data_IF_284026430077
#
_entry.id   IF_284026430077
#
_cell.length_a   1.000
_cell.length_b   1.000
_cell.length_c   1.000
_cell.angle_alpha   90.00
_cell.angle_beta   90.00
_cell.angle_gamma   90.00
#
_symmetry.space_group_name_H-M   'P 1'
#
loop_
_entity.id
_entity.type
_entity.pdbx_description
1 polymer ?
#
# COMPACT_ATOMS: atom_id res chain seq x y z
N UNK A 1 -3.94 -20.81 -13.57
CA UNK A 1 -3.25 -20.05 -12.99
C UNK A 1 -4.04 -20.84 -11.04
N UNK A 2 -3.00 -20.99 -10.16
CA UNK A 2 -3.10 -21.31 -9.08
C UNK A 2 -4.00 -21.11 -8.25
N UNK A 3 -4.70 -21.67 -7.25
CA UNK A 3 -5.19 -21.52 -6.39
C UNK A 3 -4.42 -21.40 -5.28
N UNK A 4 -3.90 -20.68 -4.91
CA UNK A 4 -2.69 -20.96 -4.33
C UNK A 4 -2.26 -19.02 -3.07
N UNK A 5 -1.72 -19.01 -2.52
CA UNK A 5 -1.42 -18.14 -1.51
C UNK A 5 0.46 -17.48 -1.87
N UNK A 6 0.53 -16.49 -1.59
CA UNK A 6 1.26 -15.70 -1.65
C UNK A 6 1.82 -15.25 -0.72
N UNK A 7 3.06 -14.35 -0.41
CA UNK A 7 3.66 -13.90 0.80
C UNK A 7 3.63 -12.09 0.35
N UNK A 8 3.04 -11.56 1.62
CA UNK A 8 3.34 -10.30 1.46
C UNK A 8 4.25 -9.66 2.44
N UNK A 9 4.75 -8.64 2.17
CA UNK A 9 5.12 -8.18 3.44
C UNK A 9 4.57 -7.36 4.57
N UNK A 10 5.11 -7.49 5.77
CA UNK A 10 4.31 -6.79 7.16
C UNK A 10 4.82 -5.22 6.36
N UNK A 11 6.27 -4.76 6.07
CA UNK A 11 6.69 -3.67 5.47
C UNK A 11 6.45 -2.46 4.86
N UNK A 12 5.92 -3.53 3.37
CA UNK A 12 5.14 -2.93 2.17
C UNK A 12 3.57 -2.61 2.90
N UNK A 13 2.95 -3.64 3.38
CA UNK A 13 1.56 -3.10 4.24
C UNK A 13 1.68 -1.93 4.91
N UNK A 14 2.95 -1.19 5.74
CA UNK A 14 3.06 -0.53 6.63
C UNK A 14 3.15 1.13 6.02
N UNK A 15 3.42 0.48 4.85
CA UNK A 15 4.28 1.80 4.12
C UNK A 15 3.09 2.13 3.23
N UNK A 16 1.92 1.15 2.73
CA UNK A 16 0.66 1.54 1.72
C UNK A 16 -0.35 2.15 2.67
N UNK A 17 -0.33 1.94 3.86
CA UNK A 17 -1.34 1.67 5.12
C UNK A 17 -0.74 3.51 5.56
N UNK A 18 0.52 4.20 5.52
CA UNK A 18 1.66 5.46 6.38
C UNK A 18 1.81 4.91 7.57
N UNK A 19 1.85 3.72 7.85
CA UNK A 19 2.21 3.43 9.02
C UNK A 19 3.80 2.98 9.54
N UNK A 20 4.34 3.03 8.54
CA UNK A 20 5.30 2.65 8.61
C UNK A 20 6.37 3.66 9.62
N UNK A 21 6.02 4.55 10.45
CA UNK A 21 6.49 5.30 11.54
C UNK A 21 6.15 4.63 13.03
N UNK A 22 5.00 4.20 13.19
CA UNK A 22 4.33 4.15 14.55
C UNK A 22 4.45 2.49 14.53
N UNK A 23 4.98 1.96 13.13
CA UNK A 23 5.88 0.35 13.57
C UNK A 23 7.20 0.13 13.92
N UNK A 24 7.88 0.76 13.66
CA UNK A 24 9.74 1.02 13.79
C UNK A 24 9.77 1.65 14.85
N UNK A 25 9.70 0.98 15.89
CA UNK A 25 9.81 1.56 17.51
C UNK A 25 11.66 1.79 17.67
N UNK A 26 12.45 1.28 16.70
CA UNK A 26 13.59 1.79 16.85
C UNK A 26 14.34 3.07 15.96
N UNK A 27 14.11 3.92 15.58
CA UNK A 27 13.65 5.45 15.27
C UNK A 27 13.41 5.78 15.96
N UNK A 28 14.44 6.73 16.62
CA UNK A 28 13.88 8.25 17.27
C UNK A 28 13.86 9.14 16.31
N UNK A 29 12.15 8.82 15.56
CA UNK A 29 11.51 10.09 14.96
C UNK A 29 11.56 11.79 15.34
N UNK A 30 11.57 11.40 16.75
CA UNK A 30 11.24 12.65 17.78
C UNK A 30 13.16 13.37 18.75
N UNK A 31 13.28 14.09 18.39
CA UNK A 31 14.33 14.44 19.39
C UNK A 31 13.55 14.33 20.88
N UNK A 32 14.74 14.45 21.78
CA UNK A 32 14.62 14.36 23.26
C UNK A 32 13.38 15.43 23.35
N UNK A 33 12.93 16.35 22.95
CA UNK A 33 11.68 17.28 22.49
C UNK A 33 10.24 17.06 22.13
N UNK A 34 10.35 16.28 21.47
CA UNK A 34 9.06 15.31 21.05
C UNK A 34 9.22 15.98 19.81
N UNK A 35 9.96 16.71 19.29
CA UNK A 35 9.99 17.17 17.90
C UNK A 35 10.59 16.34 16.52
N UNK A 36 10.03 16.87 15.30
CA UNK A 36 10.67 15.69 14.00
C UNK A 36 12.13 15.50 14.40
N UNK A 37 12.85 14.75 14.13
CA UNK A 37 14.67 14.18 14.23
C UNK A 37 15.50 15.53 12.54
N UNK A 38 15.80 16.33 12.83
CA UNK A 38 16.30 17.29 12.12
C UNK A 38 16.62 16.40 10.54
N UNK A 39 17.55 15.18 10.80
CA UNK A 39 18.04 14.44 9.85
C UNK A 39 16.90 14.58 8.89
N UNK A 40 15.68 13.19 9.11
CA UNK A 40 14.39 13.40 8.86
C UNK A 40 13.98 14.70 7.67
N UNK A 41 13.56 15.63 8.52
CA UNK A 41 13.19 17.03 8.38
C UNK A 41 13.94 16.88 7.33
N UNK A 42 15.23 17.12 7.42
CA UNK A 42 16.15 17.54 6.20
C UNK A 42 16.10 16.87 4.43
N UNK A 43 15.93 15.45 4.73
CA UNK A 43 15.54 14.63 3.80
C UNK A 43 14.49 14.61 2.88
N UNK A 44 13.22 15.18 4.11
CA UNK A 44 11.93 15.44 3.54
C UNK A 44 11.60 16.73 2.73
N UNK A 45 12.49 17.80 3.47
CA UNK A 45 12.56 19.03 3.06
C UNK A 45 13.08 18.75 1.07
N UNK A 46 14.49 18.37 1.14
CA UNK A 46 15.04 18.48 -0.10
C UNK A 46 14.22 17.78 -1.24
N UNK A 47 13.56 16.52 -1.03
CA UNK A 47 12.57 16.09 -1.74
C UNK A 47 11.35 17.23 -1.71
N UNK A 48 11.32 17.77 -1.31
CA UNK A 48 9.80 18.58 -1.28
C UNK A 48 10.48 19.58 -2.32
N UNK A 49 11.59 20.55 -1.82
CA UNK A 49 12.25 21.24 -3.33
C UNK A 49 12.13 21.10 -4.52
N UNK A 50 13.04 19.41 -4.16
CA UNK A 50 13.14 18.71 -6.05
C UNK A 50 11.83 18.61 -6.51
N UNK A 51 10.50 18.42 -5.68
CA UNK A 51 9.16 18.29 -6.48
C UNK A 51 9.05 19.36 -6.84
N UNK A 52 8.69 20.45 -6.12
CA UNK A 52 8.45 21.61 -6.31
C UNK A 52 9.22 22.72 -7.40
N UNK A 53 10.58 22.49 -7.95
CA UNK A 53 11.34 22.68 -8.43
C UNK A 53 11.14 22.07 -9.81
N UNK A 54 11.04 20.80 -10.05
CA UNK A 54 10.16 20.07 -11.31
C UNK A 54 9.22 20.72 -11.77
N UNK A 55 8.13 21.03 -10.31
CA UNK A 55 6.77 21.42 -11.59
C UNK A 55 7.09 23.41 -12.19
N UNK A 56 7.61 24.21 -11.37
CA UNK A 56 8.00 24.92 -12.23
C UNK A 56 8.94 25.05 -13.27
N UNK A 57 9.85 23.73 -13.75
CA UNK A 57 10.27 23.66 -15.00
C UNK A 57 9.44 22.65 -16.13
N UNK A 58 8.40 22.51 -15.24
CA UNK A 58 7.51 21.90 -16.88
C UNK A 58 7.89 20.72 -17.27
N UNK A 59 8.83 20.02 -15.98
CA UNK A 59 8.98 18.71 -16.10
C UNK A 59 8.27 17.86 -15.56
N UNK A 60 8.38 16.16 -15.91
CA UNK A 60 7.45 15.82 -15.52
C UNK A 60 7.13 15.66 -14.03
N UNK A 61 5.50 15.35 -13.92
CA UNK A 61 5.53 15.63 -12.22
C UNK A 61 5.62 14.58 -11.44
N UNK A 62 5.94 14.85 -9.99
CA UNK A 62 6.39 13.82 -9.04
C UNK A 62 5.12 14.32 -7.71
N UNK A 63 5.23 13.16 -7.05
CA UNK A 63 4.43 13.28 -5.61
C UNK A 63 4.96 12.68 -4.36
N UNK A 64 5.36 12.89 -3.27
CA UNK A 64 5.76 11.98 -2.62
C UNK A 64 4.70 11.74 -1.80
N UNK A 65 4.77 10.15 -1.56
CA UNK A 65 3.59 9.73 -0.24
C UNK A 65 4.15 9.45 0.92
N UNK A 66 3.52 10.47 1.96
CA UNK A 66 3.90 10.30 3.32
C UNK A 66 3.44 9.74 4.20
N UNK A 67 4.73 8.95 4.96
CA UNK A 67 3.94 8.40 6.57
C UNK A 67 2.51 9.09 7.57
N UNK A 68 1.82 9.48 7.91
CA UNK A 68 0.73 9.89 8.59
C UNK A 68 1.23 11.10 9.71
N UNK A 69 2.42 10.59 10.50
CA UNK A 69 2.91 11.38 11.19
C UNK A 69 3.62 12.12 10.68
N UNK A 70 3.95 12.46 9.55
CA UNK A 70 4.47 13.73 8.80
C UNK A 70 3.20 14.16 8.28
N UNK A 71 2.79 13.56 7.70
CA UNK A 71 1.69 14.65 6.95
C UNK A 71 0.99 15.26 7.48
N UNK A 72 0.64 15.33 8.78
CA UNK A 72 -0.21 15.62 10.33
C UNK A 72 0.82 16.44 10.70
N UNK A 73 1.58 17.18 9.87
CA UNK A 73 2.80 18.53 10.62
C UNK A 73 2.68 18.96 9.37
N UNK A 74 2.56 18.06 7.79
CA UNK A 74 2.64 19.85 6.85
C UNK A 74 1.46 20.70 6.63
N UNK A 75 1.61 21.97 5.92
CA UNK A 75 0.69 22.66 5.75
C UNK A 75 -0.44 22.03 5.01
N UNK A 76 -1.60 21.86 4.90
CA UNK A 76 -2.48 21.81 3.96
C UNK A 76 -2.74 22.00 2.56
N UNK A 77 -1.97 23.03 2.00
CA UNK A 77 -1.99 23.77 0.92
C UNK A 77 -0.34 23.50 0.46
N UNK A 78 0.99 23.26 0.87
CA UNK A 78 1.64 22.20 0.65
C UNK A 78 1.28 20.70 0.07
N UNK A 79 0.91 20.39 0.91
CA UNK A 79 0.19 19.12 0.56
C UNK A 79 -0.14 18.58 -0.41
N UNK A 80 -1.07 19.28 -0.95
CA UNK A 80 -1.81 19.35 -2.01
C UNK A 80 -1.12 19.64 -3.76
N UNK A 81 0.48 20.74 -3.17
CA UNK A 81 1.34 20.25 -4.50
C UNK A 81 1.62 19.19 -4.29
N UNK A 82 2.49 19.03 -3.43
CA UNK A 82 3.53 17.64 -3.65
C UNK A 82 2.82 16.70 -3.35
N UNK A 83 1.78 15.90 -2.46
CA UNK A 83 1.82 14.63 -2.18
C UNK A 83 0.36 14.48 -2.93
N UNK A 84 0.47 12.79 -3.09
CA UNK A 84 -0.58 12.27 -3.76
C UNK A 84 -0.87 10.69 -3.29
N UNK A 85 -2.26 10.50 -2.68
CA UNK A 85 -2.70 9.36 -2.11
C UNK A 85 -2.39 7.75 -3.07
N UNK A 86 -2.13 6.79 -2.43
CA UNK A 86 -2.14 5.68 -3.37
C UNK A 86 -3.76 5.65 -3.54
N UNK A 87 -4.11 5.49 -5.00
CA UNK A 87 -5.26 4.33 -5.59
C UNK A 87 -5.39 3.41 -5.25
N UNK A 88 -6.62 2.96 -5.42
CA UNK A 88 -7.29 1.64 -5.12
C UNK A 88 -6.54 0.96 -6.40
N UNK A 89 -6.68 1.08 -7.80
CA UNK A 89 -5.83 0.91 -8.72
C UNK A 89 -4.43 0.47 -8.46
N UNK A 90 -3.81 1.11 -8.19
CA UNK A 90 -2.60 1.08 -7.36
C UNK A 90 -2.13 0.29 -6.07
N UNK A 91 -2.65 0.23 -5.20
CA UNK A 91 -3.13 -0.85 -4.53
C UNK A 91 -2.86 -2.24 -5.31
N UNK A 92 -3.73 -2.48 -6.58
CA UNK A 92 -3.96 -3.66 -6.98
C UNK A 92 -2.99 -4.02 -7.94
N UNK A 93 -2.59 -2.85 -8.06
CA UNK A 93 -0.95 -3.19 -9.11
C UNK A 93 0.11 -3.59 -8.24
N UNK A 94 0.48 -3.00 -7.05
CA UNK A 94 1.27 -3.30 -6.04
C UNK A 94 1.10 -4.83 -5.03
N UNK A 95 0.18 -5.04 -5.25
CA UNK A 95 -0.15 -6.10 -4.57
C UNK A 95 0.13 -7.59 -5.84
N UNK A 96 -0.25 -7.07 -7.54
CA UNK A 96 -0.16 -8.03 -8.34
C UNK A 96 1.59 -8.48 -8.92
N UNK A 97 2.34 -6.93 -8.34
CA UNK A 97 3.48 -6.98 -8.62
C UNK A 97 4.46 -7.82 -7.69
N UNK A 98 3.57 -7.55 -6.55
CA UNK A 98 4.38 -8.56 -5.10
C UNK A 98 4.09 -10.33 -5.71
N UNK A 99 3.51 -10.56 -6.26
CA UNK A 99 3.27 -11.56 -6.68
C UNK A 99 4.08 -11.90 -8.00
N UNK A 100 3.95 -11.34 -9.16
CA UNK A 100 5.02 -11.35 -10.20
C UNK A 100 6.65 -11.74 -9.45
N UNK A 101 6.75 -10.47 -9.13
CA UNK A 101 8.35 -10.81 -8.48
C UNK A 101 8.37 -11.96 -7.79
N UNK A 102 7.70 -12.63 -7.16
CA UNK A 102 7.82 -13.57 -6.24
C UNK A 102 7.84 -14.93 -7.29
N UNK A 103 7.13 -15.40 -8.43
CA UNK A 103 7.20 -15.68 -9.85
C UNK A 103 8.32 -15.55 -10.33
N UNK A 104 8.64 -14.79 -10.51
CA UNK A 104 10.20 -14.10 -11.77
C UNK A 104 10.99 -14.68 -10.50
N UNK A 105 10.82 -14.52 -9.40
CA UNK A 105 12.68 -14.94 -8.68
C UNK A 105 12.41 -16.30 -8.22
N UNK A 106 11.27 -17.23 -8.49
CA UNK A 106 10.93 -18.72 -8.47
C UNK A 106 11.54 -19.36 -9.55
N UNK A 107 11.72 -18.26 -10.94
CA UNK A 107 12.80 -18.66 -12.16
C UNK A 107 13.82 -18.54 -12.55
N UNK A 108 14.20 -17.84 -11.14
CA UNK A 108 15.81 -16.98 -11.69
C UNK A 108 15.66 -16.10 -12.62
N UNK A 109 14.63 -15.11 -12.83
CA UNK A 109 14.19 -14.36 -13.85
C UNK A 109 14.84 -12.80 -13.32
N UNK A 110 14.88 -12.90 -11.80
CA UNK A 110 14.72 -11.96 -10.64
C UNK A 110 16.53 -11.52 -10.25
N UNK A 111 16.59 -10.61 -11.15
CA UNK A 111 18.24 -9.82 -11.05
C UNK A 111 17.79 -8.99 -9.20
N UNK A 112 18.61 -9.14 -8.66
CA UNK A 112 18.92 -8.47 -7.03
C UNK A 112 20.32 -7.55 -7.06
N UNK A 113 20.24 -6.56 -7.02
CA UNK A 113 20.87 -5.36 -6.26
C UNK A 113 21.19 -4.95 -4.73
N UNK A 114 22.26 -5.53 -4.63
CA UNK A 114 22.07 -5.38 -2.96
C UNK A 114 22.62 -4.48 -2.24
N UNK A 115 23.20 -3.19 -2.99
CA UNK A 115 23.97 -2.00 -3.04
C UNK A 115 22.38 -1.09 -2.86
N UNK A 116 21.63 -1.29 -3.35
CA UNK A 116 19.99 -0.38 -3.38
C UNK A 116 19.07 -0.54 -2.95
N UNK A 117 19.43 -2.32 -2.77
CA UNK A 117 18.45 -3.24 -1.80
C UNK A 117 16.69 -2.81 -3.23
N UNK A 118 17.14 -3.26 -4.49
CA UNK A 118 16.39 -2.80 -5.48
C UNK A 118 16.23 -4.66 -6.38
N UNK A 119 15.22 -5.04 -7.04
CA UNK A 119 15.63 -5.89 -7.64
C UNK A 119 14.44 -5.39 -9.04
N UNK A 120 15.56 -6.46 -10.21
CA UNK A 120 14.73 -6.06 -11.79
C UNK A 120 14.27 -7.26 -12.05
N UNK A 121 13.39 -7.02 -13.05
CA UNK A 121 12.81 -8.39 -13.34
C UNK A 121 11.89 -7.51 -14.97
N UNK A 122 11.81 -8.57 -16.11
CA UNK A 122 10.80 -8.17 -17.18
C UNK A 122 9.01 -8.96 -16.61
N UNK A 123 8.00 -7.61 -16.49
CA UNK A 123 6.78 -7.64 -16.23
C UNK A 123 6.13 -8.17 -17.72
N UNK A 124 5.67 -8.52 -17.77
CA UNK A 124 4.39 -9.05 -18.96
C UNK A 124 3.15 -8.66 -18.39
N UNK A 125 2.47 -7.55 -19.29
CA UNK A 125 0.87 -7.11 -18.81
C UNK A 125 -0.11 -7.81 -18.81
N UNK A 126 0.45 -8.98 -19.89
CA UNK A 126 -1.09 -9.96 -20.01
C UNK A 126 -1.02 -10.33 -18.31
N UNK A 127 0.06 -10.78 -17.59
CA UNK A 127 0.16 -11.64 -16.44
C UNK A 127 0.03 -10.84 -15.67
N UNK A 128 0.28 -9.40 -15.46
CA UNK A 128 -0.41 -8.08 -14.50
C UNK A 128 -1.97 -8.19 -14.81
N UNK A 129 -2.25 -8.20 -16.06
CA UNK A 129 -3.95 -8.31 -16.06
C UNK A 129 -4.79 -9.15 -15.39
N UNK A 130 -4.15 -10.37 -15.83
CA UNK A 130 -4.63 -11.66 -15.21
C UNK A 130 -4.77 -11.86 -13.38
N UNK A 131 -3.71 -11.24 -12.87
CA UNK A 131 -3.19 -10.95 -11.47
C UNK A 131 -4.12 -9.68 -10.70
N UNK A 132 -4.29 -8.88 -11.86
CA UNK A 132 -5.02 -7.15 -11.37
C UNK A 132 -6.71 -8.15 -11.83
N UNK A 133 -6.91 -9.23 -12.02
CA UNK A 133 -8.90 -10.15 -11.85
C UNK A 133 -9.29 -9.14 -13.31
N UNK A 134 -8.72 -8.57 -14.37
CA UNK A 134 -8.70 -8.13 -15.27
C UNK A 134 -8.54 -9.59 -16.76
N UNK A 135 -7.89 -10.07 -16.89
CA UNK A 135 -7.58 -11.54 -17.49
C UNK A 135 -7.97 -10.52 -19.42
N UNK A 136 -9.61 -11.31 -19.21
CA UNK A 136 -9.48 -11.06 -20.82
C UNK A 136 -10.35 -9.94 -21.44
N UNK A 137 -10.95 -8.99 -20.11
CA UNK A 137 -11.01 -7.64 -20.11
C UNK A 137 -11.03 -6.68 -21.31
N UNK A 138 -11.51 -6.14 -21.94
CA UNK A 138 -10.89 -5.44 -23.46
C UNK A 138 -10.63 -3.54 -23.08
N UNK A 139 -10.02 -2.75 -23.16
CA UNK A 139 -10.31 -1.69 -23.07
C UNK A 139 -9.88 -0.95 -22.03
N UNK A 140 -11.11 -0.30 -21.43
CA UNK A 140 -11.36 0.52 -19.89
C UNK A 140 -10.37 -0.33 -18.42
N UNK A 141 -10.63 -0.96 -18.98
CA UNK A 141 -9.98 -1.75 -17.43
C UNK A 141 -8.48 -1.84 -17.65
N UNK A 142 -8.08 -2.20 -18.79
CA UNK A 142 -6.48 -2.01 -19.34
C UNK A 142 -5.63 -1.45 -19.14
N UNK A 143 -6.51 -0.63 -19.54
CA UNK A 143 -5.86 1.17 -19.46
C UNK A 143 -5.85 1.64 -17.93
N UNK A 144 -6.77 1.09 -16.92
CA UNK A 144 -6.91 1.69 -16.00
C UNK A 144 -5.47 1.44 -14.95
N UNK A 145 -5.42 -0.30 -15.71
CA UNK A 145 -4.36 -0.75 -14.89
C UNK A 145 -2.89 -0.39 -15.37
N UNK A 146 -2.36 0.10 -16.71
CA UNK A 146 -1.74 0.84 -17.02
C UNK A 146 -1.19 2.14 -16.52
N UNK A 147 -2.43 2.72 -16.94
CA UNK A 147 -1.80 4.42 -15.78
C UNK A 147 -1.84 4.20 -14.30
N UNK A 148 -2.23 3.18 -13.90
CA UNK A 148 -2.07 3.33 -12.20
C UNK A 148 -0.91 2.22 -12.03
N UNK A 149 -0.21 1.56 -13.06
CA UNK A 149 1.64 0.99 -13.08
C UNK A 149 2.15 2.65 -13.67
N UNK A 150 1.98 2.98 -14.42
CA UNK A 150 3.01 4.20 -14.85
C UNK A 150 2.55 5.45 -13.88
N UNK A 151 1.54 5.64 -13.44
CA UNK A 151 1.55 6.57 -12.02
C UNK A 151 2.28 6.10 -10.84
N UNK A 152 2.78 4.78 -10.76
CA UNK A 152 3.63 4.63 -9.59
C UNK A 152 5.28 5.22 -9.95
N UNK A 153 5.70 5.25 -11.20
CA UNK A 153 6.53 5.65 -11.74
C UNK A 153 6.80 7.26 -11.07
N UNK A 154 5.41 8.47 -11.12
CA UNK A 154 5.53 9.60 -10.59
C UNK A 154 5.51 9.31 -8.86
N UNK A 155 5.35 8.22 -8.34
CA UNK A 155 5.36 8.52 -7.19
C UNK A 155 6.70 7.66 -6.15
N UNK A 156 6.96 8.97 -4.91
CA UNK A 156 8.48 8.46 -4.28
C UNK A 156 7.78 8.33 -2.88
N UNK A 157 7.95 7.28 -2.29
CA UNK A 157 7.64 6.89 -0.84
C UNK A 157 8.87 7.04 -0.17
N UNK A 158 8.49 7.39 1.49
CA UNK A 158 9.31 7.93 2.12
C UNK A 158 9.51 6.48 2.96
N UNK A 159 10.86 5.35 2.23
CA UNK A 159 10.96 4.40 3.44
C UNK A 159 12.25 4.16 4.33
N UNK A 160 12.04 3.28 4.76
CA UNK A 160 12.30 2.95 6.57
C UNK A 160 13.15 1.83 7.15
N UNK A 161 14.32 1.78 7.34
CA UNK A 161 15.00 0.32 7.16
C UNK A 161 16.00 0.76 8.27
N UNK A 162 16.02 0.48 9.66
CA UNK A 162 16.41 0.25 10.81
C UNK A 162 16.53 1.59 11.45
N UNK A 163 17.70 2.20 11.30
CA UNK A 163 18.10 3.65 11.78
C UNK A 163 18.17 4.80 10.40
N UNK A 164 17.57 4.34 9.26
CA UNK A 164 17.54 4.99 7.73
C UNK A 164 16.30 5.27 7.29
N UNK A 165 16.40 6.55 6.20
CA UNK A 165 15.63 6.91 5.64
C UNK A 165 16.06 7.09 4.52
N UNK A 166 14.77 6.99 3.30
CA UNK A 166 15.46 7.03 2.20
C UNK A 166 14.28 7.39 1.30
N UNK A 167 14.15 8.04 0.70
CA UNK A 167 13.10 8.50 -0.19
C UNK A 167 13.06 7.94 -1.79
N UNK A 168 12.60 7.22 -2.24
CA UNK A 168 12.41 6.15 -3.52
C UNK A 168 11.09 6.06 -4.08
N UNK A 169 11.09 4.92 -5.16
CA UNK A 169 9.88 4.35 -6.25
C UNK A 169 9.95 3.29 -5.43
N UNK A 170 8.58 2.68 -4.93
CA UNK A 170 7.86 1.20 -5.10
C UNK A 170 8.53 0.09 -6.31
N UNK A 171 8.21 0.70 -7.18
CA UNK A 171 8.32 0.58 -8.80
C UNK A 171 8.50 1.31 -9.63
N UNK A 172 9.30 0.85 -10.18
CA UNK A 172 9.88 2.03 -10.96
C UNK A 172 9.99 1.13 -12.90
N UNK A 173 9.28 1.50 -13.85
CA UNK A 173 9.32 1.10 -15.00
C UNK A 173 10.19 2.09 -16.10
N UNK A 174 11.22 1.26 -16.06
CA UNK A 174 12.57 1.77 -16.86
C UNK A 174 12.62 1.87 -18.49
N UNK A 175 11.63 0.84 -19.11
CA UNK A 175 11.81 0.31 -20.40
C UNK A 175 10.72 -0.60 -21.14
N UNK A 176 9.55 0.10 -22.23
CA UNK A 176 9.26 -0.81 -23.06
C UNK A 176 9.51 -1.21 -23.89
N UNK A 177 9.76 -2.59 -24.14
CA UNK A 177 10.09 -3.41 -25.47
C UNK A 177 9.88 -2.75 -26.89
N UNK A 178 10.50 -2.73 -27.70
CA UNK A 178 9.84 -1.85 -28.57
C UNK A 178 9.32 -3.38 -29.85
N UNK A 179 9.89 -4.32 -29.49
CA UNK A 179 9.44 -5.26 -30.03
C UNK A 179 8.46 -5.88 -29.47
N UNK A 180 8.43 -6.59 -28.58
CA UNK A 180 6.93 -6.35 -27.73
C UNK A 180 5.98 -5.86 -26.46
N UNK A 181 5.63 -4.70 -26.84
CA UNK A 181 4.91 -3.82 -26.14
C UNK A 181 4.26 -3.71 -24.50
N UNK A 182 4.25 -5.15 -24.43
CA UNK A 182 3.39 -6.48 -23.80
C UNK A 182 4.93 -5.84 -22.22
N UNK A 183 5.78 -5.92 -23.15
CA UNK A 183 6.90 -6.58 -22.21
C UNK A 183 7.77 -4.99 -21.47
N UNK A 184 7.47 -5.66 -20.11
CA UNK A 184 8.30 -4.35 -19.46
C UNK A 184 9.32 -4.24 -18.67
N UNK A 185 10.42 -3.83 -18.45
CA UNK A 185 11.72 -4.00 -18.08
C UNK A 185 11.54 -2.80 -16.59
N UNK A 186 11.18 -2.92 -15.45
CA UNK A 186 10.66 -2.94 -14.19
C UNK A 186 12.11 -2.80 -13.14
N UNK A 187 12.03 -2.07 -12.32
CA UNK A 187 12.74 -2.23 -10.75
C UNK A 187 11.69 -2.17 -9.58
N UNK A 188 11.90 -2.90 -8.56
CA UNK A 188 10.98 -2.80 -7.53
C UNK A 188 11.60 -2.92 -5.89
N UNK A 189 11.57 -2.48 -5.11
CA UNK A 189 12.12 -2.28 -4.06
C UNK A 189 12.16 -3.94 -2.85
N UNK A 190 13.20 -3.93 -2.23
CA UNK A 190 13.64 -5.23 -2.14
C UNK A 190 12.19 -5.76 -1.10
N UNK A 191 11.20 -5.11 -0.29
CA UNK A 191 10.09 -5.92 0.15
C UNK A 191 8.98 -6.21 -0.39
N UNK A 192 9.39 -6.01 -1.89
CA UNK A 192 8.21 -7.08 -2.54
C UNK A 192 8.78 -8.10 -2.61
N UNK A 193 10.13 -8.70 -1.93
CA UNK A 193 10.31 -10.30 -2.62
C UNK A 193 11.57 -10.82 -1.50
N UNK A 194 11.96 -9.94 -0.64
CA UNK A 194 12.43 -10.46 0.39
C UNK A 194 11.80 -10.34 2.14
N UNK A 195 11.10 -11.63 2.21
CA UNK A 195 10.53 -12.04 3.87
C UNK A 195 11.45 -12.27 4.59
N UNK A 196 11.71 -12.01 5.86
CA UNK A 196 12.21 -12.13 6.77
C UNK A 196 10.80 -12.84 7.83
N UNK A 197 11.37 -14.33 8.66
CA UNK A 197 10.22 -14.47 8.81
C UNK A 197 9.56 -14.16 9.55
N UNK A 198 9.44 -12.92 10.23
CA UNK A 198 8.33 -12.63 11.21
C UNK A 198 7.52 -11.34 10.24
N UNK A 199 8.32 -11.05 9.07
CA UNK A 199 7.35 -9.41 8.79
C UNK A 199 6.75 -10.12 7.64
N UNK A 200 6.36 -10.97 7.64
CA UNK A 200 4.85 -11.53 6.68
C UNK A 200 3.95 -12.03 6.93
N UNK A 201 2.73 -11.81 5.44
CA UNK A 201 1.25 -12.56 5.74
C UNK A 201 1.16 -12.85 4.72
N UNK A 202 0.32 -13.95 4.54
CA UNK A 202 0.12 -14.43 3.16
C UNK A 202 -1.87 -14.03 2.69
N UNK A 203 -1.43 -13.93 1.42
CA UNK A 203 -2.48 -13.50 0.34
C UNK A 203 -3.09 -14.34 -0.75
N UNK A 204 -4.14 -14.61 -0.34
CA UNK A 204 -4.33 -15.45 -2.18
C UNK A 204 -4.59 -14.93 -3.40
N UNK A 205 -4.05 -15.73 -4.25
CA UNK A 205 -3.05 -15.77 -5.44
C UNK A 205 -4.38 -14.76 -6.28
N UNK A 206 -5.65 -14.90 -6.06
CA UNK A 206 -6.54 -14.43 -6.62
C UNK A 206 -7.51 -13.17 -5.77
N UNK A 207 -7.42 -12.71 -4.88
CA UNK A 207 -7.52 -11.15 -4.00
C UNK A 207 -7.81 -10.48 -4.80
N UNK A 208 -7.70 -9.49 -5.51
CA UNK A 208 -7.49 -8.69 -6.61
C UNK A 208 -9.12 -8.93 -7.64
N UNK A 209 -8.96 -10.53 -7.73
CA UNK A 209 -10.27 -11.05 -8.89
C UNK A 209 -11.56 -10.97 -7.65
N UNK A 210 -11.08 -11.21 -6.77
CA UNK A 210 -12.71 -11.51 -5.65
C UNK A 210 -12.60 -9.76 -5.39
N UNK A 211 -11.78 -9.03 -4.49
CA UNK A 211 -12.34 -7.59 -4.25
C UNK A 211 -13.18 -7.21 -5.35
N UNK A 212 -12.45 -7.41 -6.69
CA UNK A 212 -13.21 -6.03 -7.70
C UNK A 212 -14.67 -7.30 -8.02
N UNK A 213 -15.27 -8.14 -8.02
CA UNK A 213 -16.15 -9.02 -8.04
C UNK A 213 -17.10 -8.63 -6.80
N UNK A 214 -16.68 -8.32 -5.93
CA UNK A 214 -17.83 -8.19 -4.35
C UNK A 214 -17.58 -6.63 -4.12
N UNK A 215 -17.00 -5.81 -4.42
CA UNK A 215 -16.65 -4.54 -4.11
C UNK A 215 -17.90 -3.98 -4.89
N UNK A 216 -19.12 -3.05 -4.61
CA UNK A 216 -19.82 -2.75 -5.73
C UNK A 216 -19.43 -1.25 -5.55
N UNK A 217 -19.89 -0.17 -6.89
CA UNK A 217 -19.38 0.83 -6.94
C UNK A 217 -17.70 1.65 -7.23
N UNK A 218 -17.46 2.62 -6.93
CA UNK A 218 -15.85 2.95 -6.74
C UNK A 218 -15.11 2.66 -6.29
N UNK A 219 -14.24 2.32 -6.63
CA UNK A 219 -12.89 1.70 -5.86
C UNK A 219 -12.64 1.80 -4.74
N UNK A 220 -12.04 1.42 -3.68
CA UNK A 220 -11.62 2.56 -2.54
C UNK A 220 -10.58 1.75 -1.63
N UNK A 221 -9.79 2.73 -2.31
CA UNK A 221 -8.21 1.99 -1.47
C UNK A 221 -7.92 2.14 0.14
N UNK A 222 -8.91 2.98 0.83
CA UNK A 222 -9.07 2.60 2.31
C UNK A 222 -9.76 1.27 2.98
N UNK A 223 -10.31 1.11 1.83
CA UNK A 223 -11.43 -0.61 2.41
C UNK A 223 -10.44 -1.72 1.75
N UNK A 224 -10.10 -1.62 1.02
CA UNK A 224 -8.87 -2.38 -0.18
C UNK A 224 -7.42 -2.64 0.87
N UNK A 225 -6.58 -1.66 1.58
CA UNK A 225 -5.65 -1.91 2.54
C UNK A 225 -6.31 -2.49 3.66
N UNK A 226 -7.14 -2.41 4.21
CA UNK A 226 -8.15 -2.85 5.41
C UNK A 226 -8.45 -4.42 5.51
N UNK A 227 -8.83 -4.65 4.10
CA UNK A 227 -8.95 -5.96 3.81
C UNK A 227 -7.18 -6.76 3.96
N UNK A 228 -6.16 -6.20 3.57
CA UNK A 228 -4.57 -6.79 3.41
C UNK A 228 -4.63 -6.26 5.58
N UNK A 229 -4.90 -5.59 5.80
CA UNK A 229 -4.57 -5.53 7.08
C UNK A 229 -5.47 -6.70 8.16
N UNK A 230 -6.46 -7.17 7.77
CA UNK A 230 -7.16 -7.95 8.37
C UNK A 230 -6.45 -9.25 7.83
N UNK A 231 -6.55 -9.94 6.62
CA UNK A 231 -4.97 -11.05 6.38
C UNK A 231 -3.86 -11.15 7.14
N UNK A 232 -3.16 -9.79 7.23
CA UNK A 232 -2.11 -10.22 8.43
C UNK A 232 -2.81 -10.25 9.61
N UNK A 233 -3.89 -9.78 10.34
CA UNK A 233 -4.07 -10.21 11.57
C UNK A 233 -4.92 -11.65 11.86
N UNK A 234 -5.45 -12.30 10.74
CA UNK A 234 -5.65 -13.80 10.54
C UNK A 234 -4.17 -14.11 10.53
N UNK A 235 -3.42 -13.74 9.95
CA UNK A 235 -1.99 -14.76 9.90
C UNK A 235 -1.31 -14.54 11.22
N UNK A 236 -1.55 -13.36 12.30
CA UNK A 236 -0.81 -13.36 13.44
C UNK A 236 -1.58 -13.81 14.87
N UNK A 237 -2.62 -13.63 14.36
CA UNK A 237 -3.93 -14.18 15.63
C UNK A 237 -3.46 -16.29 15.72
N UNK A 238 -3.88 -16.46 17.38
CA UNK A 238 -3.51 -17.70 17.51
C UNK A 238 -5.14 -18.62 17.70
N UNK A 239 -6.06 -17.69 17.90
CA UNK A 239 -7.33 -18.21 18.63
C UNK A 239 -8.30 -17.52 17.41
N UNK A 240 -7.87 -17.17 15.73
CA UNK A 240 -8.85 -16.53 14.96
C UNK A 240 -9.65 -15.38 14.92
N UNK A 241 -9.40 -14.25 16.56
CA UNK A 241 -10.03 -13.71 16.85
C UNK A 241 -9.00 -12.43 16.63
N UNK A 242 -9.62 -11.20 16.81
CA UNK A 242 -8.87 -9.74 16.97
C UNK A 242 -9.65 -9.15 17.68
N UNK A 243 -9.14 -8.58 18.59
CA UNK A 243 -9.95 -7.23 18.73
C UNK A 243 -9.19 -5.86 18.19
N UNK A 244 -10.37 -5.00 17.70
CA UNK A 244 -9.76 -3.60 17.18
C UNK A 244 -11.10 -2.66 18.06
N UNK A 245 -10.23 -1.29 18.08
CA UNK A 245 -10.89 0.32 18.87
C UNK A 245 -11.29 0.45 17.75
N UNK A 246 -12.76 1.56 17.62
CA UNK A 246 -12.42 2.54 16.71
C UNK A 246 -11.35 3.15 16.20
N UNK A 247 -10.10 3.78 17.31
CA UNK A 247 -9.42 4.05 16.77
C UNK A 247 -8.39 3.66 15.83
N UNK A 248 -8.06 2.46 15.90
CA UNK A 248 -7.31 1.31 15.18
C UNK A 248 -7.95 1.25 14.06
N UNK A 249 -8.93 0.81 13.85
CA UNK A 249 -9.70 0.59 12.58
C UNK A 249 -9.68 2.40 11.52
N UNK A 250 -9.75 2.83 12.29
CA UNK A 250 -10.05 4.35 11.78
C UNK A 250 -8.48 4.97 11.10
N UNK A 251 -7.60 4.77 11.59
CA UNK A 251 -5.95 4.76 11.65
C UNK A 251 -5.52 3.43 10.46
N UNK A 252 -6.04 2.15 10.46
CA UNK A 252 -5.82 1.43 9.39
C UNK A 252 -6.85 1.61 7.70
N UNK A 253 -7.56 2.64 8.18
CA UNK A 253 -7.97 2.51 7.14
C UNK A 253 -7.96 3.93 6.83
N UNK A 254 -6.89 4.98 6.94
CA UNK A 254 -6.62 6.31 7.15
C UNK A 254 -7.79 7.10 6.43
N UNK A 255 -8.69 7.29 7.17
CA UNK A 255 -10.23 7.30 7.35
C UNK A 255 -9.47 9.15 7.87
N UNK A 256 -8.77 9.59 8.30
CA UNK A 256 -8.33 10.95 8.72
C UNK A 256 -8.67 12.01 7.66
N UNK A 257 -8.65 11.38 6.15
CA UNK A 257 -8.80 12.45 4.78
C UNK A 257 -10.25 12.46 4.89
N UNK A 258 -11.55 11.72 5.40
CA UNK A 258 -12.63 11.89 5.29
C UNK A 258 -13.19 13.43 6.55
N UNK A 259 -12.38 13.57 7.59
CA UNK A 259 -12.85 14.31 8.19
C UNK A 259 -12.14 15.91 7.94
N UNK A 260 -10.67 15.54 7.34
CA UNK A 260 -9.96 16.47 6.36
C UNK A 260 -10.93 17.55 5.54
N UNK A 261 -11.82 16.62 4.60
CA UNK A 261 -12.78 17.15 3.03
C UNK A 261 -14.19 17.08 4.61
N UNK A 262 -14.22 17.24 5.22
CA UNK A 262 -15.70 17.44 5.59
C UNK A 262 -16.66 16.77 5.78
N UNK A 263 -16.00 15.55 4.96
CA UNK A 263 -16.70 14.15 5.13
C UNK A 263 -17.09 13.02 6.14
N UNK A 264 -17.83 13.89 7.29
CA UNK A 264 -17.76 12.57 8.25
C UNK A 264 -18.44 11.71 7.93
N UNK A 265 -19.64 12.05 7.68
CA UNK A 265 -21.14 11.22 7.27
C UNK A 265 -20.40 10.05 6.61
N UNK A 266 -19.31 9.84 6.04
CA UNK A 266 -18.80 8.59 4.90
C UNK A 266 -17.91 7.89 5.87
N UNK A 267 -17.73 8.65 6.92
CA UNK A 267 -16.35 7.22 7.99
C UNK A 267 -17.52 5.88 8.21
N UNK A 268 -18.70 6.16 8.74
CA UNK A 268 -19.23 4.81 9.53
C UNK A 268 -19.34 4.06 7.89
N UNK A 269 -20.22 4.59 6.86
CA UNK A 269 -20.62 3.64 6.06
C UNK A 269 -19.26 3.30 5.20
N UNK A 270 -18.18 3.45 4.97
CA UNK A 270 -16.54 3.03 4.67
C UNK A 270 -16.07 1.75 5.70
N UNK A 271 -16.66 2.51 6.97
CA UNK A 271 -16.04 0.83 7.40
C UNK A 271 -16.51 -0.44 7.29
N UNK A 272 -18.51 -0.07 7.74
CA UNK A 272 -19.57 -1.22 7.54
C UNK A 272 -18.83 -1.67 5.62
N UNK A 273 -18.68 -0.99 4.65
CA UNK A 273 -18.16 -1.44 3.63
C UNK A 273 -17.06 -2.34 3.48
N UNK A 274 -15.99 -1.78 4.20
CA UNK A 274 -15.09 -2.68 4.31
C UNK A 274 -14.94 -4.34 5.00
N UNK A 275 -16.07 -4.38 6.41
CA UNK A 275 -16.67 -5.31 7.03
C UNK A 275 -17.05 -6.50 5.91
N UNK A 276 -18.74 -5.58 5.30
CA UNK A 276 -19.04 -6.51 4.55
C UNK A 276 -18.24 -6.96 3.05
N UNK A 277 -16.93 -6.29 3.16
CA UNK A 277 -16.49 -6.97 1.63
C UNK A 277 -15.75 -8.17 2.43
N UNK A 278 -14.97 -7.96 3.89
CA UNK A 278 -14.37 -8.95 4.20
C UNK A 278 -15.42 -10.33 4.87
N UNK A 279 -16.57 -10.13 5.29
CA UNK A 279 -17.44 -11.43 4.71
C UNK A 279 -17.64 -11.46 3.84
N UNK A 280 -18.13 -11.23 2.38
CA UNK A 280 -18.33 -11.67 1.29
C UNK A 280 -17.18 -12.29 0.24
N UNK A 281 -15.81 -12.21 1.46
CA UNK A 281 -14.35 -12.87 1.04
C UNK A 281 -14.19 -14.03 1.56
N UNK A 282 -14.83 -14.04 2.25
CA UNK A 282 -14.89 -15.31 3.19
C UNK A 282 -13.07 -15.12 4.25
N UNK A 283 -13.36 -14.06 4.70
CA UNK A 283 -12.06 -13.85 5.43
C UNK A 283 -12.13 -13.75 6.82
N UNK A 284 -13.09 -12.99 6.81
CA UNK A 284 -14.51 -12.58 8.24
C UNK A 284 -15.49 -13.53 8.50
N UNK A 285 -15.92 -14.35 9.53
CA UNK A 285 -17.20 -14.90 9.87
C UNK A 285 -18.11 -13.59 10.69
N UNK A 286 -17.60 -13.46 11.40
CA UNK A 286 -18.47 -12.43 12.30
C UNK A 286 -17.63 -11.31 12.90
N UNK A 287 -18.57 -10.40 13.19
CA UNK A 287 -18.12 -9.19 13.42
C UNK A 287 -18.72 -8.55 14.82
N UNK A 288 -18.37 -8.10 15.99
CA UNK A 288 -19.36 -7.84 17.40
C UNK A 288 -19.28 -6.33 17.53
N UNK A 289 -19.60 -5.25 17.86
CA UNK A 289 -19.60 -4.13 17.93
C UNK A 289 -19.33 -4.23 19.82
N UNK A 290 -18.79 -3.81 20.35
CA UNK A 290 -18.75 -3.53 21.68
C UNK A 290 -18.13 -2.47 22.32
N UNK A 291 -18.25 -2.52 23.72
CA UNK A 291 -17.29 -1.39 24.57
C UNK A 291 -16.26 -1.71 25.02
N UNK A 292 -15.07 -0.94 24.95
CA UNK A 292 -13.57 -1.47 25.88
C UNK A 292 -14.24 -1.47 27.21
N UNK A 293 -12.76 -1.23 27.82
CA UNK A 293 -12.82 -1.00 29.85
C UNK A 293 -13.28 0.08 29.69
N UNK A 294 -13.05 0.93 28.93
CA UNK A 294 -13.45 2.64 29.13
C UNK A 294 -14.38 3.39 28.05
N UNK A 295 -15.50 2.31 28.10
CA UNK A 295 -16.64 2.70 27.18
C UNK A 295 -16.54 3.12 26.04
N UNK A 296 -15.27 2.92 25.36
CA UNK A 296 -15.20 3.08 23.75
C UNK A 296 -15.63 2.30 22.95
N UNK A 297 -16.22 2.76 21.77
CA UNK A 297 -16.44 1.36 20.68
C UNK A 297 -15.03 0.67 20.02
N UNK A 298 -15.42 -0.68 20.24
CA UNK A 298 -14.10 -1.80 19.93
C UNK A 298 -15.21 -2.48 18.74
N UNK A 299 -14.38 -3.26 18.27
CA UNK A 299 -15.07 -4.81 17.08
C UNK A 299 -14.17 -5.74 17.38
N UNK A 300 -15.14 -6.97 17.87
CA UNK A 300 -14.32 -8.01 18.12
C UNK A 300 -14.52 -9.15 16.64
N UNK A 301 -13.49 -9.16 15.95
CA UNK A 301 -13.37 -9.83 14.74
C UNK A 301 -13.12 -11.38 14.85
N UNK A 302 -14.21 -12.10 14.20
CA UNK A 302 -13.52 -13.51 14.35
C UNK A 302 -13.32 -13.92 12.93
N UNK A 303 -12.29 -14.51 12.35
CA UNK A 303 -12.03 -15.01 11.05
C UNK A 303 -12.23 -16.66 10.83
N UNK A 304 -12.34 -16.81 9.79
CA UNK A 304 -13.01 -18.03 9.25
C UNK A 304 -11.81 -19.34 9.39
#
# INVERSE_FOLDING_TARGET
MTTGKFIYSNRLLNIETGQQLTKNKHLNFLNKDGEMNPMILSKVNNTIDDILHVEQTGQEKFYIYLPNEIEEKLPKQLLKQISKDITSSEVRVITAIVALAQFAKAKNELVYFDQINRAYFELDLSELYQMMGVGNSKGKLRTLVKEALFGLNQKKYVLIKNSSISISHLVQVHEVDGKNPNKLKITVEGCFFNFEKESYFHLPADINKKIRKFSTGRPNAQVELFIKCLYQAKHCTKNNTVEYSYDTVFKLMKLQKLVDNKNHKHIQPTIEKAFDLAKKLDLVKSIKEGKDRMGKVKYNIEFC
#
